data_IF_154616338138
#
_entry.id   IF_154616338138
#
_cell.length_a   1.000
_cell.length_b   1.000
_cell.length_c   1.000
_cell.angle_alpha   90.00
_cell.angle_beta   90.00
_cell.angle_gamma   90.00
#
_symmetry.space_group_name_H-M   'P 1'
#
loop_
_entity.id
_entity.type
_entity.pdbx_description
1 polymer ?
#
# COMPACT_ATOMS: atom_id res chain seq x y z
N UNK A 1 -19.46 29.13 0.42
CA UNK A 1 -19.37 28.19 1.74
C UNK A 1 -18.64 26.38 1.32
N UNK A 2 -18.19 26.19 2.35
CA UNK A 2 -16.51 25.67 2.45
C UNK A 2 -17.10 23.99 2.75
N UNK A 3 -17.47 22.85 2.15
CA UNK A 3 -17.51 21.94 2.31
C UNK A 3 -16.80 21.60 3.51
N UNK A 4 -17.73 20.95 4.51
CA UNK A 4 -17.06 20.12 6.20
C UNK A 4 -16.69 19.10 5.72
N UNK A 5 -15.16 18.88 6.56
CA UNK A 5 -14.35 17.89 6.17
C UNK A 5 -14.62 16.78 6.99
N UNK A 6 -14.78 15.32 6.43
CA UNK A 6 -15.56 14.49 6.97
C UNK A 6 -14.91 14.01 8.26
N UNK A 7 -15.70 14.11 9.46
CA UNK A 7 -14.92 13.74 10.74
C UNK A 7 -14.29 12.65 10.83
N UNK A 8 -12.88 12.60 12.32
CA UNK A 8 -12.32 11.50 11.95
C UNK A 8 -12.42 10.53 12.92
N UNK A 9 -13.45 9.43 12.32
CA UNK A 9 -13.39 8.47 12.64
C UNK A 9 -12.39 7.14 12.41
N UNK A 10 -11.66 7.11 12.76
CA UNK A 10 -10.63 6.21 13.00
C UNK A 10 -10.23 6.28 14.64
N UNK A 11 -9.84 5.20 15.59
CA UNK A 11 -8.89 5.15 16.55
C UNK A 11 -7.39 5.26 15.99
N UNK A 12 -6.76 6.59 16.60
CA UNK A 12 -5.47 6.55 16.28
C UNK A 12 -4.25 5.13 15.89
N UNK A 13 -4.22 5.20 14.85
CA UNK A 13 -3.20 3.63 14.87
C UNK A 13 -2.02 3.92 15.95
N UNK A 14 -2.08 3.00 17.18
CA UNK A 14 -1.19 2.93 17.88
C UNK A 14 0.05 1.92 17.71
N UNK A 15 1.19 2.92 17.46
CA UNK A 15 2.60 2.61 17.23
C UNK A 15 3.10 1.51 18.58
N UNK A 16 2.79 0.22 18.53
CA UNK A 16 3.86 -0.47 19.39
C UNK A 16 5.46 -1.46 18.69
N UNK A 17 5.81 -1.77 19.96
CA UNK A 17 7.30 -2.48 19.62
C UNK A 17 7.74 -3.51 18.77
N UNK A 18 8.63 -3.84 17.71
CA UNK A 18 8.28 -4.79 17.13
C UNK A 18 8.13 -6.05 18.04
N UNK A 19 7.80 -7.06 17.53
CA UNK A 19 7.88 -8.68 17.94
C UNK A 19 8.30 -9.80 17.11
N UNK A 20 9.01 -10.88 17.07
CA UNK A 20 9.56 -11.44 16.23
C UNK A 20 8.41 -12.41 15.19
N UNK A 21 7.23 -12.40 15.66
CA UNK A 21 5.76 -12.65 14.97
C UNK A 21 5.55 -11.78 13.80
N UNK A 22 6.16 -10.59 14.26
CA UNK A 22 5.71 -9.20 12.83
C UNK A 22 6.64 -9.43 11.80
N UNK A 23 7.77 -10.27 11.78
CA UNK A 23 8.89 -10.46 11.06
C UNK A 23 8.17 -10.55 9.48
N UNK A 24 7.34 -11.55 9.34
CA UNK A 24 6.66 -12.41 8.60
C UNK A 24 5.62 -10.95 7.30
N UNK A 25 4.82 -9.99 8.30
CA UNK A 25 4.35 -8.86 7.82
C UNK A 25 4.94 -7.84 7.80
N UNK A 26 5.62 -7.74 8.32
CA UNK A 26 7.14 -6.61 7.86
C UNK A 26 7.76 -6.69 6.34
N UNK A 27 8.03 -8.06 6.29
CA UNK A 27 8.98 -8.61 4.91
C UNK A 27 8.12 -8.77 3.88
N UNK A 28 6.81 -8.62 4.44
CA UNK A 28 5.26 -8.58 2.97
C UNK A 28 5.25 -6.97 2.57
N UNK A 29 5.19 -6.45 4.04
CA UNK A 29 5.09 -4.73 3.55
C UNK A 29 6.13 -3.97 2.75
N UNK A 30 7.44 -4.88 3.40
CA UNK A 30 8.85 -4.36 2.12
C UNK A 30 8.33 -4.98 0.76
N UNK A 31 8.08 -5.90 0.72
CA UNK A 31 7.70 -6.19 -0.88
C UNK A 31 6.71 -6.00 -1.07
N UNK A 32 5.44 -5.20 -0.69
CA UNK A 32 4.57 -4.71 -1.32
C UNK A 32 4.73 -3.03 -1.39
N UNK A 33 5.90 -2.79 -1.17
CA UNK A 33 6.14 -0.93 -0.81
C UNK A 33 7.61 -0.62 -1.78
N UNK A 34 8.21 -1.75 -1.62
CA UNK A 34 9.79 -1.71 -2.32
C UNK A 34 9.87 -0.91 -3.50
N UNK A 35 9.35 -0.49 -4.11
CA UNK A 35 9.32 0.14 -5.69
C UNK A 35 8.55 1.53 -5.42
N UNK A 36 9.18 2.18 -4.93
CA UNK A 36 8.33 3.66 -5.07
C UNK A 36 7.52 3.74 -4.22
N UNK A 37 7.01 3.04 -3.64
CA UNK A 37 5.54 2.59 -2.84
C UNK A 37 4.82 1.77 -3.75
N UNK A 38 5.74 0.94 -4.34
CA UNK A 38 4.62 -0.13 -5.46
C UNK A 38 5.10 -1.45 -4.99
N UNK A 39 4.20 -2.60 -5.14
CA UNK A 39 4.82 -3.99 -4.97
C UNK A 39 6.04 -4.33 -6.10
N UNK A 40 6.88 -5.03 -5.43
CA UNK A 40 8.23 -5.38 -6.40
C UNK A 40 8.19 -7.04 -6.49
N UNK A 41 6.91 -7.53 -6.72
CA UNK A 41 6.94 -9.13 -7.23
C UNK A 41 7.38 -9.45 -8.55
N UNK A 42 6.91 -8.29 -9.47
CA UNK A 42 7.77 -8.62 -10.57
C UNK A 42 8.95 -8.43 -10.88
N UNK A 43 9.85 -7.61 -10.06
CA UNK A 43 10.93 -7.08 -10.32
C UNK A 43 11.94 -8.54 -9.49
N UNK A 44 11.80 -9.28 -8.86
CA UNK A 44 12.46 -10.36 -8.59
C UNK A 44 12.08 -11.68 -8.87
N UNK A 45 12.67 -12.66 -9.31
CA UNK A 45 12.24 -14.80 -9.47
C UNK A 45 11.70 -14.87 -8.65
N UNK A 46 11.12 -15.83 -8.36
CA UNK A 46 10.46 -16.43 -7.32
C UNK A 46 10.86 -17.48 -5.89
N UNK A 47 12.54 -17.77 -6.28
CA UNK A 47 13.29 -17.51 -4.88
C UNK A 47 14.13 -16.71 -5.25
N UNK A 48 14.06 -15.26 -5.35
CA UNK A 48 14.49 -14.27 -4.42
C UNK A 48 13.50 -13.61 -4.44
N UNK A 49 12.33 -13.53 -3.86
CA UNK A 49 11.50 -13.01 -3.43
C UNK A 49 11.76 -11.67 -2.05
N UNK A 50 12.31 -12.75 -1.30
CA UNK A 50 13.09 -12.42 0.03
C UNK A 50 14.19 -11.08 -0.25
N UNK A 51 14.62 -11.11 -1.01
CA UNK A 51 16.01 -10.24 -1.24
C UNK A 51 15.81 -8.90 -1.03
N UNK A 52 14.66 -8.15 -1.20
CA UNK A 52 14.05 -6.89 -0.90
C UNK A 52 14.40 -6.50 0.85
N UNK A 53 13.40 -7.64 1.61
CA UNK A 53 13.43 -7.73 2.86
C UNK A 53 14.85 -7.95 3.50
N UNK A 54 15.09 -8.52 3.05
CA UNK A 54 17.01 -8.97 3.16
C UNK A 54 18.06 -8.06 3.29
N UNK A 55 17.83 -7.02 2.67
CA UNK A 55 18.87 -5.83 2.46
C UNK A 55 18.15 -4.74 2.97
N UNK A 56 16.61 -4.21 2.58
CA UNK A 56 16.01 -3.27 3.66
C UNK A 56 15.51 -3.43 5.16
N UNK A 57 15.29 -4.26 5.59
CA UNK A 57 14.41 -4.34 6.59
C UNK A 57 15.26 -5.55 7.89
N UNK A 58 16.01 -6.79 7.44
CA UNK A 58 16.48 -7.71 8.03
C UNK A 58 17.66 -7.24 9.10
N UNK A 59 18.87 -5.93 8.60
CA UNK A 59 19.28 -5.72 9.47
C UNK A 59 18.76 -5.07 10.48
N UNK A 60 17.49 -4.17 10.88
CA UNK A 60 17.36 -3.58 11.92
C UNK A 60 16.89 -4.81 12.88
N UNK A 61 15.71 -5.27 12.40
CA UNK A 61 15.00 -6.64 13.29
C UNK A 61 16.51 -7.54 14.14
N UNK A 62 17.26 -7.41 12.97
CA UNK A 62 18.67 -8.42 14.20
C UNK A 62 19.48 -8.02 15.00
N UNK A 63 19.43 -6.72 14.54
CA UNK A 63 20.68 -6.17 15.06
C UNK A 63 20.02 -4.95 16.40
N UNK A 64 18.43 -4.55 16.21
CA UNK A 64 18.50 -3.62 17.20
C UNK A 64 16.78 -3.48 16.92
N UNK A 65 16.52 -4.44 17.50
CA UNK A 65 14.76 -4.53 17.08
C UNK A 65 14.16 -4.06 17.99
N UNK A 66 15.12 -3.41 19.68
CA UNK A 66 14.28 -2.23 20.06
C UNK A 66 14.03 -0.85 19.45
N UNK A 67 14.57 -0.83 18.39
CA UNK A 67 14.32 0.52 17.78
C UNK A 67 13.06 0.52 16.74
N UNK A 68 12.25 -0.28 16.35
CA UNK A 68 11.54 -0.77 15.26
C UNK A 68 10.40 -0.98 16.54
N UNK A 69 9.09 0.06 15.80
CA UNK A 69 7.65 -0.07 15.92
C UNK A 69 7.06 -0.61 14.58
N UNK A 70 5.74 -1.40 14.85
CA UNK A 70 4.99 -1.51 14.24
C UNK A 70 3.81 -0.62 14.19
N UNK A 71 2.83 -0.56 13.36
CA UNK A 71 2.01 0.12 13.46
C UNK A 71 0.46 -1.24 12.63
N UNK A 72 -0.51 -1.04 14.32
CA UNK A 72 -1.35 -2.24 13.85
C UNK A 72 -2.61 -0.86 13.09
N UNK A 73 -3.35 -1.98 12.19
CA UNK A 73 -4.32 -1.36 11.45
C UNK A 73 -5.54 -2.52 11.83
N UNK A 74 -6.42 -1.59 12.69
CA UNK A 74 -8.31 -2.29 12.86
C UNK A 74 -8.77 -2.86 11.46
N UNK A 75 -8.86 -4.07 11.52
CA UNK A 75 -9.22 -4.63 10.57
C UNK A 75 -10.66 -3.97 9.72
N UNK A 76 -11.42 -3.52 11.06
CA UNK A 76 -12.60 -3.04 10.73
C UNK A 76 -12.53 -1.35 9.76
N UNK A 77 -11.41 -0.51 9.67
CA UNK A 77 -11.27 0.63 8.84
C UNK A 77 -10.61 0.25 7.31
N UNK A 78 -9.56 -0.71 7.62
CA UNK A 78 -9.57 -1.20 6.21
C UNK A 78 -10.38 -1.53 4.76
N UNK A 79 -11.78 -1.95 5.09
CA UNK A 79 -12.59 -2.46 4.60
C UNK A 79 -13.77 -1.36 4.39
N UNK A 80 -13.82 0.36 4.39
CA UNK A 80 -13.98 1.38 4.39
C UNK A 80 -13.57 2.44 3.50
N UNK A 81 -12.62 2.08 2.69
CA UNK A 81 -11.98 2.74 1.26
C UNK A 81 -12.43 2.41 0.13
N UNK A 82 -13.87 1.88 0.10
CA UNK A 82 -14.69 1.50 -1.41
C UNK A 82 -15.14 2.97 -1.91
N UNK A 83 -14.88 3.28 -2.71
CA UNK A 83 -15.57 4.06 -4.00
C UNK A 83 -15.55 5.42 -3.77
N UNK A 84 -14.70 6.36 -4.48
CA UNK A 84 -15.41 7.33 -5.48
C UNK A 84 -14.30 7.97 -6.49
N UNK A 85 -14.36 7.44 -7.21
CA UNK A 85 -13.42 7.75 -8.86
C UNK A 85 -14.69 7.54 -9.78
N UNK A 86 -15.95 8.50 -9.78
CA UNK A 86 -16.28 8.64 -11.33
C UNK A 86 -15.64 9.48 -11.95
N UNK A 87 -14.76 8.73 -13.02
CA UNK A 87 -14.10 10.12 -13.88
C UNK A 87 -14.63 10.88 -14.84
N UNK A 88 -14.62 11.79 -14.91
CA UNK A 88 -15.23 12.98 -15.67
C UNK A 88 -14.53 12.37 -17.29
N UNK A 89 -16.07 12.04 -17.87
CA UNK A 89 -15.28 11.78 -19.71
C UNK A 89 -15.68 13.02 -20.25
N UNK A 90 -14.49 13.77 -20.61
CA UNK A 90 -14.88 14.80 -21.83
C UNK A 90 -14.09 15.08 -22.44
N UNK A 91 -14.02 14.13 -23.65
CA UNK A 91 -13.18 14.89 -24.99
C UNK A 91 -13.93 14.16 -26.19
N UNK A 92 -14.70 14.93 -27.14
CA UNK A 92 -14.72 14.99 -28.43
C UNK A 92 -14.26 15.87 -29.08
N UNK A 93 -13.56 15.82 -30.35
CA UNK A 93 -14.73 15.45 -31.85
C UNK A 93 -13.50 14.58 -32.55
N UNK A 94 -14.17 13.57 -33.09
CA UNK A 94 -14.00 13.54 -35.04
C UNK A 94 -14.42 12.78 -35.72
N UNK A 95 -15.47 12.59 -36.72
CA UNK A 95 -16.20 11.84 -37.70
C UNK A 95 -15.37 11.64 -38.59
N UNK A 96 -15.44 10.76 -39.61
CA UNK A 96 -15.95 10.85 -41.07
C UNK A 96 -16.50 9.31 -41.09
N UNK A 97 -18.26 9.49 -41.34
CA UNK A 97 -18.73 8.08 -41.72
C UNK A 97 -18.86 7.90 -43.29
N UNK A 98 -18.03 7.01 -43.57
CA UNK A 98 -17.95 5.97 -45.22
C UNK A 98 -19.10 5.33 -44.53
N UNK A 99 -19.80 4.96 -46.10
CA UNK A 99 -20.85 4.20 -46.20
C UNK A 99 -20.49 2.54 -46.32
N UNK A 100 -21.16 1.67 -46.25
CA UNK A 100 -21.28 0.31 -47.00
C UNK A 100 -22.96 -0.22 -46.45
N UNK A 101 -23.85 -0.12 -46.44
CA UNK A 101 -24.58 -1.39 -47.42
C UNK A 101 -25.56 -1.28 -47.75
#
# INVERSE_FOLDING_TARGET
>A
MRPAAPAPHSAPLAPRPYTSADEAAVCAICHKTCRDGSDCSDLFPSDLQTLPADRLVAPFLTLNPELCMVIEEDIEDALRDDCSDDNATSEKPEQPTINGN
#
